data_IF_185135096862
#
_entry.id   IF_185135096862
#
_cell.length_a   1.000
_cell.length_b   1.000
_cell.length_c   1.000
_cell.angle_alpha   90.00
_cell.angle_beta   90.00
_cell.angle_gamma   90.00
#
_symmetry.space_group_name_H-M   'P 1'
#
loop_
_entity.id
_entity.type
_entity.pdbx_description
1 polymer ?
#
# COMPACT_ATOMS: atom_id res chain seq x y z
N UNK A 1 35.81 -81.79 -14.19
CA UNK A 1 35.49 -82.35 -13.06
C UNK A 1 34.22 -81.88 -12.36
N UNK A 2 33.36 -82.58 -12.27
CA UNK A 2 31.70 -82.40 -11.56
C UNK A 2 31.73 -81.82 -10.35
N UNK A 3 30.69 -81.45 -9.76
CA UNK A 3 30.06 -81.52 -8.86
C UNK A 3 30.43 -80.24 -7.92
N UNK A 4 29.23 -79.49 -7.43
CA UNK A 4 28.07 -79.15 -6.80
C UNK A 4 28.23 -79.14 -5.43
N UNK A 5 27.18 -77.83 -4.38
CA UNK A 5 26.19 -77.29 -3.66
C UNK A 5 27.06 -77.28 -2.08
N UNK A 6 26.81 -76.51 -1.82
CA UNK A 6 25.74 -76.04 -0.24
C UNK A 6 26.05 -75.11 0.83
N UNK A 7 25.01 -74.27 1.15
CA UNK A 7 24.81 -73.52 1.67
C UNK A 7 25.22 -73.40 3.42
N UNK A 8 25.63 -72.28 3.83
CA UNK A 8 25.29 -72.14 5.01
C UNK A 8 25.56 -70.22 5.50
N UNK A 9 24.24 -69.72 6.06
CA UNK A 9 23.91 -68.25 6.50
C UNK A 9 24.62 -68.24 7.59
N UNK A 10 24.98 -67.07 8.10
CA UNK A 10 25.37 -66.43 9.61
C UNK A 10 25.62 -64.66 9.13
N UNK A 11 24.29 -64.23 9.39
CA UNK A 11 23.82 -62.54 9.80
C UNK A 11 24.96 -62.17 9.94
N UNK A 12 25.05 -60.92 9.44
CA UNK A 12 25.18 -59.11 9.57
C UNK A 12 23.82 -58.08 10.53
N UNK A 13 23.92 -58.26 11.46
CA UNK A 13 23.15 -56.79 12.40
C UNK A 13 23.81 -55.74 11.87
N UNK A 14 22.32 -55.14 10.73
CA UNK A 14 22.96 -53.44 10.17
C UNK A 14 22.46 -52.63 11.41
N UNK A 15 23.61 -51.82 12.41
CA UNK A 15 22.97 -50.61 13.06
C UNK A 15 22.49 -49.86 12.42
N UNK A 16 20.95 -49.72 12.18
CA UNK A 16 20.12 -48.39 11.91
C UNK A 16 20.62 -47.13 12.98
N UNK A 17 21.19 -46.12 12.61
CA UNK A 17 21.54 -45.32 13.71
C UNK A 17 20.13 -44.03 12.62
N UNK A 18 19.28 -44.03 13.31
CA UNK A 18 18.20 -42.94 13.13
C UNK A 18 18.87 -41.77 13.53
N UNK A 19 19.29 -41.19 12.62
CA UNK A 19 19.07 -39.62 12.61
C UNK A 19 17.82 -38.78 13.07
N UNK A 20 17.39 -38.61 14.11
CA UNK A 20 16.19 -37.39 14.96
C UNK A 20 16.45 -35.94 13.78
N UNK A 21 15.65 -35.85 12.86
CA UNK A 21 15.50 -34.36 12.23
C UNK A 21 14.89 -34.01 13.66
N UNK A 22 15.95 -32.16 13.54
CA UNK A 22 15.38 -31.58 15.03
C UNK A 22 13.76 -31.07 14.49
N UNK A 23 12.83 -31.29 15.26
CA UNK A 23 11.66 -31.01 15.40
C UNK A 23 11.30 -29.27 15.00
N UNK A 24 10.62 -28.90 13.84
CA UNK A 24 10.53 -27.58 13.62
C UNK A 24 9.36 -27.05 15.07
N UNK A 25 9.97 -26.50 15.47
CA UNK A 25 9.08 -25.96 16.62
C UNK A 25 7.98 -25.33 16.23
N UNK A 26 6.92 -25.65 16.30
CA UNK A 26 5.81 -25.52 16.04
C UNK A 26 5.41 -23.77 15.75
N UNK A 27 5.77 -23.04 14.51
CA UNK A 27 5.06 -21.31 14.64
C UNK A 27 3.74 -20.90 15.93
N UNK A 28 4.34 -20.31 16.47
CA UNK A 28 2.78 -20.07 17.26
C UNK A 28 1.76 -19.72 16.42
N UNK A 29 0.49 -19.85 16.68
CA UNK A 29 -0.52 -18.61 15.83
C UNK A 29 -0.13 -17.51 15.71
N UNK A 30 -0.42 -16.67 14.67
CA UNK A 30 0.23 -15.12 14.98
C UNK A 30 -1.50 -14.99 14.50
N UNK A 31 -2.60 -13.95 16.08
CA UNK A 31 -3.85 -13.51 15.46
C UNK A 31 -3.27 -11.96 14.62
N UNK A 32 -4.46 -12.06 14.03
CA UNK A 32 -4.51 -10.51 13.04
C UNK A 32 -4.92 -9.61 13.87
N UNK A 33 -4.15 -8.44 13.44
CA UNK A 33 -4.87 -7.08 13.72
C UNK A 33 -5.06 -6.26 12.72
N UNK A 34 -6.04 -5.57 12.99
CA UNK A 34 -6.88 -4.31 11.95
C UNK A 34 -6.31 -3.02 12.77
N UNK A 35 -4.90 -2.17 11.98
CA UNK A 35 -4.56 -1.08 12.55
C UNK A 35 -5.23 -0.02 11.52
N UNK A 36 -5.53 1.59 12.80
CA UNK A 36 -6.25 2.58 11.72
C UNK A 36 -5.54 3.86 11.99
N UNK A 37 -5.06 4.70 11.27
CA UNK A 37 -4.20 5.97 11.83
C UNK A 37 -5.49 7.04 11.48
N UNK A 38 -6.06 7.47 12.57
CA UNK A 38 -6.83 9.22 11.99
C UNK A 38 -6.23 10.40 13.12
N UNK A 39 -5.83 11.04 12.18
CA UNK A 39 -4.89 12.23 12.70
C UNK A 39 -3.85 11.48 13.15
N UNK A 40 -3.37 12.19 14.93
CA UNK A 40 -2.10 11.35 15.83
C UNK A 40 -2.50 10.11 16.43
N UNK A 41 -3.70 9.66 16.21
CA UNK A 41 -3.90 8.58 16.79
C UNK A 41 -3.93 7.25 15.58
N UNK A 42 -3.07 6.12 16.28
CA UNK A 42 -3.16 5.36 15.60
C UNK A 42 -4.06 3.81 16.79
N UNK A 43 -5.36 3.45 16.44
CA UNK A 43 -6.01 2.25 16.97
C UNK A 43 -5.57 0.88 16.70
N UNK A 44 -5.67 -0.11 17.20
CA UNK A 44 -5.72 -1.45 16.51
C UNK A 44 -6.46 -1.87 17.91
N UNK A 45 -7.30 -2.93 16.92
CA UNK A 45 -8.15 -4.11 17.48
C UNK A 45 -8.06 -5.71 16.62
N UNK A 46 -7.86 -6.72 17.59
CA UNK A 46 -7.72 -7.72 17.52
C UNK A 46 -9.07 -8.52 16.29
N UNK A 47 -8.52 -9.28 15.72
CA UNK A 47 -9.37 -9.73 14.67
C UNK A 47 -10.11 -11.45 14.81
N UNK A 48 -11.41 -11.49 15.15
CA UNK A 48 -11.41 -12.73 15.44
C UNK A 48 -12.08 -13.48 14.50
N UNK A 49 -11.09 -14.39 13.55
CA UNK A 49 -11.41 -14.93 12.26
C UNK A 49 -12.15 -14.39 11.35
N UNK A 50 -12.71 -14.71 10.12
CA UNK A 50 -13.04 -14.16 9.10
C UNK A 50 -14.58 -13.18 9.59
N UNK A 51 -15.51 -13.37 10.52
CA UNK A 51 -16.50 -12.84 11.01
C UNK A 51 -16.17 -11.29 11.21
N UNK A 52 -14.67 -11.19 11.36
CA UNK A 52 -14.50 -10.03 11.61
C UNK A 52 -15.28 -8.79 12.81
N UNK A 53 -15.60 -10.15 14.07
CA UNK A 53 -15.38 -9.09 15.16
C UNK A 53 -14.60 -8.63 15.43
N UNK A 54 -14.62 -7.40 16.15
CA UNK A 54 -13.74 -6.32 16.87
C UNK A 54 -13.79 -6.41 18.25
N UNK A 55 -12.49 -6.89 18.96
CA UNK A 55 -12.04 -6.87 20.29
C UNK A 55 -11.56 -5.70 20.69
N UNK A 56 -11.13 -5.57 22.19
CA UNK A 56 -10.73 -4.15 22.79
C UNK A 56 -10.11 -3.27 22.13
N UNK A 57 -9.93 -2.21 21.78
CA UNK A 57 -9.72 -0.98 21.16
C UNK A 57 -8.14 -0.50 22.03
N UNK A 58 -6.82 -1.13 21.11
CA UNK A 58 -5.39 -0.48 21.90
C UNK A 58 -5.44 0.85 21.06
N UNK A 59 -4.76 1.64 22.10
CA UNK A 59 -4.64 2.86 20.89
C UNK A 59 -2.69 3.71 21.37
N UNK A 60 -2.34 4.65 20.69
CA UNK A 60 -1.61 4.99 20.75
C UNK A 60 -1.31 6.25 19.95
N UNK A 61 -1.12 7.90 20.63
CA UNK A 61 -1.23 9.08 20.20
C UNK A 61 0.48 9.46 19.79
N UNK A 62 0.86 9.93 18.80
CA UNK A 62 1.81 9.99 17.78
C UNK A 62 1.98 11.62 18.30
N UNK A 63 3.47 11.92 18.33
CA UNK A 63 3.66 13.13 18.06
C UNK A 63 3.20 14.45 17.31
N UNK A 64 2.48 13.57 16.32
CA UNK A 64 1.82 14.73 14.68
C UNK A 64 1.19 13.56 14.25
N UNK A 65 0.25 14.39 13.41
CA UNK A 65 -0.38 13.60 12.39
C UNK A 65 0.17 12.57 11.65
N UNK A 66 -0.65 11.25 11.74
CA UNK A 66 0.00 9.87 11.21
C UNK A 66 -0.40 10.50 9.14
N UNK A 67 1.07 10.64 8.49
CA UNK A 67 0.84 10.25 7.05
C UNK A 67 0.49 9.59 6.68
N UNK A 68 1.59 8.29 6.94
CA UNK A 68 1.75 7.38 5.98
C UNK A 68 2.47 5.91 6.80
N UNK A 69 2.23 4.46 6.95
CA UNK A 69 3.25 3.52 7.93
C UNK A 69 3.49 2.50 6.99
N UNK A 70 4.83 1.51 6.67
CA UNK A 70 5.28 0.84 6.55
C UNK A 70 5.60 -0.15 7.60
N UNK A 71 4.75 -1.57 7.28
CA UNK A 71 5.36 -3.11 8.11
C UNK A 71 6.61 -3.47 8.16
N UNK A 72 7.43 -3.50 8.69
CA UNK A 72 8.94 -4.29 8.53
C UNK A 72 8.50 -5.39 8.50
N UNK A 73 9.06 -6.47 7.41
CA UNK A 73 9.13 -7.84 6.82
C UNK A 73 8.98 -8.90 8.19
N UNK A 74 9.50 -8.56 8.97
CA UNK A 74 9.76 -10.07 10.33
C UNK A 74 8.64 -10.25 11.56
N UNK A 75 7.69 -8.56 10.43
CA UNK A 75 6.36 -8.44 11.69
C UNK A 75 6.12 -8.23 13.25
N UNK A 76 7.56 -7.65 13.04
CA UNK A 76 7.88 -7.22 14.83
C UNK A 76 7.84 -5.46 14.65
N UNK A 77 7.88 -4.52 13.72
CA UNK A 77 8.01 -3.53 13.42
C UNK A 77 6.83 -3.03 12.92
N UNK A 78 6.65 -1.33 12.93
CA UNK A 78 6.21 -0.98 12.60
C UNK A 78 6.93 0.23 12.05
N UNK A 79 6.82 1.13 10.89
CA UNK A 79 7.28 2.36 10.89
C UNK A 79 6.70 3.36 10.24
N UNK A 80 6.23 4.57 11.01
CA UNK A 80 5.13 5.36 11.08
C UNK A 80 5.83 6.78 10.24
N UNK A 81 5.58 7.77 9.61
CA UNK A 81 6.06 8.70 8.99
C UNK A 81 4.65 9.70 9.48
N UNK A 82 5.21 10.68 10.31
CA UNK A 82 4.28 11.73 10.95
C UNK A 82 4.71 13.08 10.38
N UNK A 83 3.53 14.35 10.92
CA UNK A 83 3.84 15.53 10.40
C UNK A 83 2.96 16.77 11.60
N UNK A 84 3.35 17.51 11.69
CA UNK A 84 2.22 18.47 12.12
C UNK A 84 1.39 19.28 10.91
N UNK A 85 1.12 19.01 9.70
CA UNK A 85 0.76 19.33 8.60
C UNK A 85 -0.50 18.68 8.55
N UNK A 86 -1.57 18.81 8.02
CA UNK A 86 -3.42 18.37 8.01
C UNK A 86 -3.30 17.49 7.27
N UNK A 87 -3.64 16.42 7.23
CA UNK A 87 -4.00 15.49 6.31
C UNK A 87 -4.39 15.59 5.27
N UNK A 88 -3.49 15.35 4.01
CA UNK A 88 -3.67 15.29 2.26
C UNK A 88 -3.77 17.35 2.25
N UNK A 89 -2.59 17.97 2.80
CA UNK A 89 -2.61 19.45 2.43
C UNK A 89 -0.96 19.12 1.54
N UNK A 90 -0.65 20.16 1.14
CA UNK A 90 0.50 20.40 0.09
C UNK A 90 1.10 21.21 0.46
N UNK A 91 2.80 21.11 1.08
CA UNK A 91 3.41 21.95 1.30
C UNK A 91 3.56 23.17 2.88
N UNK A 92 2.76 22.19 3.62
CA UNK A 92 2.28 22.39 4.56
C UNK A 92 3.15 21.78 5.84
N UNK A 93 2.97 22.62 6.81
CA UNK A 93 3.64 21.67 8.22
C UNK A 93 4.95 22.39 8.74
N UNK A 94 5.59 22.07 9.45
CA UNK A 94 7.35 22.78 10.04
C UNK A 94 7.64 21.44 10.79
N UNK A 95 7.27 20.16 11.05
CA UNK A 95 7.51 19.54 12.45
C UNK A 95 6.92 17.91 11.34
N UNK A 96 7.96 17.11 10.96
CA UNK A 96 7.62 15.99 10.06
C UNK A 96 8.98 15.03 10.73
N UNK A 97 8.68 14.05 10.96
CA UNK A 97 8.99 12.71 11.47
C UNK A 97 8.74 11.21 11.13
N UNK A 98 10.16 10.02 11.14
CA UNK A 98 10.39 9.27 10.99
C UNK A 98 10.17 8.45 12.35
N UNK A 99 9.19 7.35 12.78
CA UNK A 99 9.12 6.93 14.02
C UNK A 99 9.22 5.22 13.63
N UNK A 100 9.75 4.87 14.78
CA UNK A 100 10.07 3.24 14.68
C UNK A 100 9.03 2.57 16.05
N UNK A 101 7.99 1.95 15.65
CA UNK A 101 7.40 1.13 16.66
C UNK A 101 7.22 -0.19 16.76
N UNK A 102 7.53 -1.03 18.27
CA UNK A 102 7.47 -1.94 18.44
C UNK A 102 6.60 -3.16 18.23
N UNK A 103 6.28 -3.68 17.75
CA UNK A 103 4.22 -4.87 18.02
C UNK A 103 5.16 -6.05 19.37
N UNK A 104 4.06 -5.18 20.12
CA UNK A 104 4.33 -5.87 20.95
C UNK A 104 2.67 -7.30 20.94
N UNK A 105 2.19 -8.18 22.25
CA UNK A 105 1.14 -9.27 22.29
C UNK A 105 0.51 -8.31 22.49
N UNK A 106 -0.87 -8.57 21.14
CA UNK A 106 -2.06 -8.37 20.96
C UNK A 106 -2.26 -6.99 20.25
N UNK A 107 -0.96 -6.75 19.74
CA UNK A 107 -0.88 -5.91 18.46
C UNK A 107 -0.11 -4.33 18.95
N UNK A 108 -0.23 -4.55 20.54
CA UNK A 108 0.25 -3.24 21.34
C UNK A 108 1.26 -2.58 20.09
N UNK A 109 1.50 -0.90 20.35
CA UNK A 109 2.59 -0.55 19.48
C UNK A 109 3.19 0.25 20.88
N UNK A 110 4.58 0.24 20.58
CA UNK A 110 5.49 1.12 21.73
C UNK A 110 6.42 2.02 20.90
N UNK A 111 6.59 3.09 21.33
CA UNK A 111 7.89 3.77 20.86
C UNK A 111 9.16 2.67 20.92
N UNK A 112 9.83 2.70 19.88
CA UNK A 112 11.16 2.17 20.03
C UNK A 112 12.25 3.01 18.86
N UNK A 113 13.47 3.10 20.14
CA UNK A 113 14.08 3.51 19.28
C UNK A 113 13.87 5.33 19.63
N UNK A 114 15.24 6.19 19.21
CA UNK A 114 14.82 7.82 18.55
C UNK A 114 14.33 7.69 17.49
N UNK A 115 13.92 8.91 17.34
CA UNK A 115 12.57 10.05 15.64
C UNK A 115 14.12 10.04 15.05
N UNK A 116 13.56 10.25 13.56
CA UNK A 116 14.46 10.72 12.84
C UNK A 116 13.69 12.03 12.05
N UNK A 117 14.25 12.94 12.27
CA UNK A 117 13.56 14.80 11.83
C UNK A 117 13.64 14.17 9.94
N UNK A 118 12.37 14.52 9.30
CA UNK A 118 12.38 14.47 8.05
C UNK A 118 12.33 15.92 7.81
N UNK A 119 13.24 16.79 6.64
CA UNK A 119 13.15 17.38 6.25
C UNK A 119 11.79 18.15 5.52
N UNK A 120 11.12 17.55 5.38
CA UNK A 120 9.32 18.03 4.82
C UNK A 120 8.33 17.02 4.61
N UNK A 121 7.03 17.54 4.66
CA UNK A 121 6.06 16.44 4.56
C UNK A 121 5.96 15.05 3.95
N UNK A 122 5.99 14.22 4.82
CA UNK A 122 6.24 12.58 4.04
C UNK A 122 4.78 12.63 2.99
N UNK A 123 4.61 12.01 2.34
CA UNK A 123 3.28 11.40 1.90
C UNK A 123 3.24 9.80 1.30
N UNK A 124 4.00 9.39 1.35
CA UNK A 124 4.42 7.62 1.31
C UNK A 124 5.50 6.81 1.52
N UNK A 125 5.47 6.20 2.02
CA UNK A 125 7.14 5.51 2.61
C UNK A 125 6.99 3.87 2.13
N UNK A 126 7.96 3.29 1.61
CA UNK A 126 8.22 2.12 2.13
C UNK A 126 9.38 1.08 2.63
N UNK A 127 9.62 -0.16 2.69
CA UNK A 127 10.78 -0.73 2.72
C UNK A 127 11.34 -1.33 1.63
N UNK A 128 12.81 -1.62 1.63
CA UNK A 128 13.03 -2.82 0.58
C UNK A 128 12.95 -4.10 1.09
N UNK A 129 13.04 -4.92 0.17
CA UNK A 129 12.47 -6.26 0.23
C UNK A 129 13.13 -6.93 1.93
N UNK A 130 14.64 -6.67 1.91
CA UNK A 130 15.37 -7.39 3.21
C UNK A 130 15.21 -6.33 4.32
N UNK A 131 14.20 -5.32 4.38
CA UNK A 131 14.02 -5.08 5.80
C UNK A 131 15.00 -3.53 6.21
N UNK A 132 16.04 -3.64 5.42
CA UNK A 132 17.16 -2.51 6.06
C UNK A 132 17.47 -1.18 5.79
N UNK A 133 16.09 -1.05 4.39
CA UNK A 133 16.19 0.67 4.42
C UNK A 133 14.73 0.94 4.17
N UNK A 134 14.15 2.05 4.78
CA UNK A 134 13.38 2.13 4.47
C UNK A 134 13.44 3.93 3.59
N UNK A 135 12.32 3.82 2.69
CA UNK A 135 12.72 5.13 1.37
C UNK A 135 11.13 5.87 2.09
N UNK A 136 11.36 7.42 1.83
CA UNK A 136 10.31 7.87 1.99
C UNK A 136 10.30 9.54 1.15
N UNK A 137 9.04 9.77 0.19
CA UNK A 137 8.84 10.04 -0.53
C UNK A 137 7.98 11.62 -0.50
N UNK A 138 8.66 12.45 -0.69
CA UNK A 138 8.06 13.91 -0.20
C UNK A 138 7.19 14.57 -2.00
N UNK A 139 6.26 15.39 -1.70
CA UNK A 139 5.72 16.00 -3.15
C UNK A 139 5.80 17.28 -3.20
N UNK A 140 5.83 17.76 -2.57
CA UNK A 140 6.34 19.54 -2.41
C UNK A 140 7.31 20.23 -1.59
N UNK A 141 8.39 20.22 -2.27
CA UNK A 141 8.69 19.66 -3.31
C UNK A 141 8.92 18.53 -3.86
N UNK A 142 9.18 17.71 -4.65
CA UNK A 142 9.54 16.59 -5.06
C UNK A 142 10.82 16.27 -4.59
N UNK A 143 10.90 15.15 -3.90
CA UNK A 143 11.94 14.31 -2.96
C UNK A 143 11.87 13.00 -2.74
N UNK A 144 13.18 12.73 -2.39
CA UNK A 144 13.19 11.25 -1.69
C UNK A 144 14.13 11.18 -0.84
N UNK A 145 14.18 10.21 0.38
CA UNK A 145 15.54 10.39 1.04
C UNK A 145 14.85 8.51 1.58
N UNK A 146 16.68 8.10 2.03
CA UNK A 146 16.94 6.75 2.59
C UNK A 146 17.26 6.51 3.64
N UNK A 147 16.99 5.50 4.69
CA UNK A 147 17.58 5.75 6.39
C UNK A 147 17.99 4.03 6.05
N UNK A 148 18.92 4.08 6.66
CA UNK A 148 19.15 2.79 7.26
C UNK A 148 17.90 2.14 8.23
N UNK A 149 18.10 0.46 9.12
CA UNK A 149 17.52 0.51 9.77
C UNK A 149 18.65 -0.74 10.85
N UNK A 150 18.48 -0.16 11.69
CA UNK A 150 19.78 -1.18 12.37
C UNK A 150 19.50 -2.62 12.70
N UNK A 151 20.11 -3.50 12.78
CA UNK A 151 19.21 -4.94 12.98
C UNK A 151 18.47 -5.43 14.54
N UNK A 152 18.18 -4.40 15.51
CA UNK A 152 17.37 -3.95 16.67
C UNK A 152 16.25 -3.79 16.29
N UNK A 153 15.88 -3.17 14.67
CA UNK A 153 14.59 -2.52 14.36
C UNK A 153 14.33 -1.01 14.57
N UNK A 154 15.81 -0.48 15.31
CA UNK A 154 15.69 0.66 15.03
C UNK A 154 15.85 1.97 14.09
N UNK A 155 15.26 3.27 14.07
CA UNK A 155 16.12 3.94 12.47
C UNK A 155 17.63 4.29 12.79
N UNK A 156 18.34 4.08 11.75
CA UNK A 156 19.73 4.12 11.75
C UNK A 156 19.49 5.89 10.69
N UNK A 157 20.97 5.90 10.52
CA UNK A 157 21.09 7.25 9.77
C UNK A 157 20.67 7.50 8.05
N UNK A 158 20.12 8.74 7.73
CA UNK A 158 19.98 8.85 6.78
C UNK A 158 21.23 8.51 5.80
N UNK A 159 21.19 7.75 4.59
CA UNK A 159 22.25 7.84 3.64
C UNK A 159 22.41 8.78 2.54
N UNK A 160 23.54 9.49 2.86
CA UNK A 160 23.52 10.90 1.82
C UNK A 160 23.65 9.65 0.44
N UNK A 161 22.94 10.56 -0.32
CA UNK A 161 22.80 10.35 -2.16
C UNK A 161 24.36 10.91 -2.67
N UNK A 162 24.96 10.21 -3.85
CA UNK A 162 26.08 10.73 -4.21
C UNK A 162 25.67 11.40 -5.59
N UNK A 163 24.64 10.88 -6.54
CA UNK A 163 24.11 10.89 -7.68
C UNK A 163 22.95 12.32 -7.62
N UNK A 164 22.88 12.91 -8.97
CA UNK A 164 21.53 13.96 -9.36
C UNK A 164 20.59 13.10 -9.58
N UNK A 165 19.68 13.28 -9.17
CA UNK A 165 18.64 12.25 -8.99
C UNK A 165 17.32 13.77 -9.91
N UNK A 166 16.75 13.28 -11.14
CA UNK A 166 15.86 13.03 -11.16
C UNK A 166 14.37 12.73 -10.46
N UNK A 167 14.14 13.73 -9.62
CA UNK A 167 12.64 12.95 -8.77
C UNK A 167 11.13 13.65 -9.10
N UNK A 168 11.32 13.98 -10.57
CA UNK A 168 9.96 14.61 -11.30
C UNK A 168 9.27 15.66 -10.26
N UNK A 169 7.72 15.46 -10.66
CA UNK A 169 7.03 16.87 -10.47
C UNK A 169 6.11 15.98 -9.59
N UNK A 170 5.43 16.00 -8.28
CA UNK A 170 5.00 15.71 -7.19
C UNK A 170 4.65 14.17 -7.01
N UNK A 171 6.04 13.71 -6.56
CA UNK A 171 6.61 12.42 -5.75
C UNK A 171 5.28 11.86 -5.23
N UNK A 172 4.71 10.60 -5.22
CA UNK A 172 3.71 10.37 -4.43
C UNK A 172 4.12 8.88 -4.01
N UNK A 173 4.78 7.88 -4.25
CA UNK A 173 4.49 6.78 -3.68
C UNK A 173 6.35 6.55 -4.21
N UNK A 174 6.37 6.10 -3.45
CA UNK A 174 8.25 5.10 -3.52
C UNK A 174 8.14 3.77 -3.34
N UNK A 175 8.56 2.62 -3.78
CA UNK A 175 8.39 0.87 -3.72
C UNK A 175 9.86 0.15 -4.23
N UNK A 176 10.36 -0.19 -3.74
CA UNK A 176 11.77 -0.93 -3.75
C UNK A 176 10.80 -1.92 -4.87
N UNK A 177 11.44 -2.48 -6.13
CA UNK A 177 10.92 -3.70 -6.98
C UNK A 177 11.17 -4.70 -6.04
N UNK A 178 10.45 -5.89 -6.68
CA UNK A 178 10.84 -7.14 -5.85
C UNK A 178 12.01 -7.62 -5.72
N UNK A 179 13.23 -7.77 -7.11
CA UNK A 179 14.01 -8.07 -6.66
C UNK A 179 15.53 -7.50 -6.04
N UNK A 180 14.69 -6.36 -5.54
CA UNK A 180 15.37 -5.37 -4.74
C UNK A 180 16.71 -4.56 -4.95
N UNK A 181 16.95 -4.20 -6.34
CA UNK A 181 17.80 -3.28 -6.75
C UNK A 181 17.62 -2.66 -7.64
N UNK A 182 16.17 -2.04 -7.67
CA UNK A 182 15.97 -0.90 -8.44
C UNK A 182 14.24 -0.15 -7.92
N UNK A 183 13.76 1.08 -7.32
CA UNK A 183 13.27 1.66 -6.91
C UNK A 183 12.35 2.64 -7.92
N UNK A 184 11.12 2.49 -7.73
CA UNK A 184 10.36 3.45 -8.31
C UNK A 184 9.50 4.54 -7.68
N UNK A 185 10.12 5.46 -7.67
CA UNK A 185 9.55 7.07 -7.31
C UNK A 185 7.99 7.22 -8.52
N UNK A 186 7.39 6.53 -8.31
CA UNK A 186 5.52 7.17 -9.08
C UNK A 186 5.50 8.72 -8.82
N UNK A 187 5.90 9.60 -9.81
CA UNK A 187 5.62 11.03 -9.75
C UNK A 187 4.23 11.66 -10.63
N UNK A 188 3.18 11.99 -9.86
CA UNK A 188 2.28 12.51 -10.73
C UNK A 188 1.76 13.43 -11.40
N UNK A 189 2.68 14.37 -11.48
CA UNK A 189 2.68 15.97 -12.29
C UNK A 189 1.31 16.20 -11.41
N UNK A 190 1.32 18.05 -12.24
CA UNK A 190 0.23 18.33 -11.91
C UNK A 190 -0.71 18.99 -12.86
N UNK A 191 -2.41 18.82 -12.76
CA UNK A 191 -2.80 19.81 -13.62
C UNK A 191 -2.59 20.84 -14.27
N UNK A 192 -2.88 21.23 -15.27
CA UNK A 192 -2.94 22.49 -15.45
C UNK A 192 -4.26 23.69 -14.71
N UNK A 193 -3.60 24.95 -14.65
CA UNK A 193 -4.80 25.93 -13.77
C UNK A 193 -4.58 26.86 -14.68
N UNK A 194 -5.60 28.01 -14.56
CA UNK A 194 -5.69 29.15 -15.03
C UNK A 194 -4.80 29.92 -15.05
N UNK A 195 -3.66 29.86 -14.20
CA UNK A 195 -2.18 30.65 -14.59
C UNK A 195 -0.94 29.30 -14.65
N UNK A 196 -1.30 28.36 -14.55
CA UNK A 196 -0.08 27.22 -14.48
C UNK A 196 -0.48 26.59 -15.73
N UNK A 197 0.93 26.04 -16.59
CA UNK A 197 0.73 24.90 -17.96
C UNK A 197 0.80 23.56 -16.82
N UNK A 198 0.14 22.09 -17.28
CA UNK A 198 0.31 21.01 -16.58
C UNK A 198 1.40 20.54 -16.93
N UNK A 199 2.24 20.32 -15.43
CA UNK A 199 3.24 19.55 -15.03
C UNK A 199 3.34 18.33 -15.69
N UNK A 200 4.45 17.59 -15.71
CA UNK A 200 4.49 16.34 -16.32
C UNK A 200 4.40 15.06 -15.36
N UNK A 201 3.74 14.02 -15.37
CA UNK A 201 3.94 12.61 -14.54
C UNK A 201 4.98 12.00 -14.86
N UNK A 202 5.73 11.00 -14.62
CA UNK A 202 6.90 9.74 -14.95
C UNK A 202 6.36 8.75 -13.89
N UNK A 203 7.17 7.62 -14.30
CA UNK A 203 7.76 6.86 -13.17
C UNK A 203 9.41 6.88 -13.31
N UNK A 204 9.79 7.30 -12.38
CA UNK A 204 11.68 7.79 -12.18
C UNK A 204 11.62 6.15 -11.52
N UNK A 205 12.73 5.32 -12.75
CA UNK A 205 12.89 4.18 -11.87
C UNK A 205 14.75 4.39 -11.85
N UNK A 206 15.00 4.35 -10.25
CA UNK A 206 16.11 4.51 -10.18
C UNK A 206 17.04 2.97 -9.60
N UNK A 207 17.99 2.58 -9.89
CA UNK A 207 19.24 1.87 -9.19
C UNK A 207 19.10 2.32 -7.63
N UNK A 208 18.80 0.90 -6.79
CA UNK A 208 19.19 0.56 -5.71
C UNK A 208 19.95 -0.20 -5.22
N UNK A 209 20.99 0.53 -4.51
CA UNK A 209 22.51 -0.82 -3.69
C UNK A 209 23.14 -0.56 -2.61
N UNK A 210 22.49 -0.92 -1.44
CA UNK A 210 22.53 -0.27 -0.22
C UNK A 210 22.21 0.83 0.31
N UNK A 211 20.92 1.53 -0.21
CA UNK A 211 20.39 2.57 0.18
C UNK A 211 20.93 4.21 -0.83
N UNK A 212 21.92 3.61 -1.91
CA UNK A 212 21.93 4.53 -3.37
C UNK A 212 20.97 4.31 -3.75
N UNK A 213 20.68 5.59 -4.53
CA UNK A 213 19.60 5.52 -5.57
C UNK A 213 20.92 6.04 -6.34
N UNK A 214 20.60 5.65 -7.77
CA UNK A 214 20.93 6.21 -9.16
C UNK A 214 19.98 6.04 -10.08
N UNK A 215 19.68 7.03 -11.42
CA UNK A 215 18.87 7.06 -12.12
C UNK A 215 19.11 5.99 -13.30
N UNK A 216 17.78 5.48 -13.72
CA UNK A 216 18.19 4.31 -14.64
C UNK A 216 17.01 3.98 -15.31
N UNK A 217 15.58 5.37 -15.64
CA UNK A 217 14.41 5.17 -16.74
C UNK A 217 13.94 6.28 -16.15
N UNK A 218 13.28 6.85 -16.85
CA UNK A 218 12.20 8.20 -16.60
C UNK A 218 10.98 7.76 -17.77
N UNK A 219 10.04 7.08 -17.14
CA UNK A 219 8.82 6.20 -18.21
C UNK A 219 7.76 7.37 -17.88
N UNK A 220 7.16 8.25 -19.35
CA UNK A 220 5.97 8.71 -19.25
C UNK A 220 5.33 8.42 -20.36
N UNK A 221 4.46 7.79 -20.49
CA UNK A 221 3.66 7.09 -20.94
C UNK A 221 2.84 7.79 -22.28
N UNK A 222 2.48 7.87 -22.93
CA UNK A 222 1.37 8.64 -24.89
C UNK A 222 2.41 9.25 -25.31
N UNK A 223 3.79 9.16 -25.08
CA UNK A 223 4.41 9.99 -26.20
C UNK A 223 4.81 11.88 -25.76
N UNK A 224 3.73 11.91 -24.94
CA UNK A 224 3.39 13.78 -24.55
C UNK A 224 4.40 14.10 -23.73
N UNK A 225 5.69 13.35 -23.60
CA UNK A 225 6.94 13.68 -22.56
C UNK A 225 6.39 13.72 -20.76
N UNK A 226 4.98 12.90 -20.62
CA UNK A 226 4.64 13.17 -19.69
C UNK A 226 3.17 14.34 -18.89
N UNK A 227 2.79 14.68 -19.59
CA UNK A 227 1.79 15.60 -20.34
C UNK A 227 0.43 14.71 -20.25
N UNK A 228 -0.41 14.71 -19.65
CA UNK A 228 -1.62 13.94 -19.68
C UNK A 228 -1.51 12.49 -18.87
N UNK A 229 -0.29 12.23 -18.20
CA UNK A 229 0.32 11.34 -17.74
C UNK A 229 -0.12 11.15 -16.03
N UNK A 230 -0.60 10.70 -15.22
CA UNK A 230 -1.24 11.54 -14.00
C UNK A 230 -1.00 9.60 -13.07
N UNK A 231 0.01 9.21 -12.90
CA UNK A 231 0.09 8.00 -12.38
C UNK A 231 0.53 8.28 -10.88
N UNK A 232 0.14 7.47 -9.91
CA UNK A 232 -0.15 7.87 -8.32
C UNK A 232 0.52 6.64 -7.77
N UNK A 233 -0.20 5.09 -7.38
CA UNK A 233 0.47 4.54 -6.43
C UNK A 233 0.46 3.06 -8.06
N UNK A 234 1.42 2.05 -7.71
CA UNK A 234 1.32 1.11 -7.94
C UNK A 234 1.33 0.21 -6.98
N UNK A 235 1.49 -1.24 -7.80
CA UNK A 235 1.64 -2.58 -6.48
C UNK A 235 2.39 -3.40 -7.60
N UNK A 236 2.63 -4.67 -7.05
CA UNK A 236 3.67 -5.99 -8.44
C UNK A 236 3.09 -7.52 -8.07
N UNK A 237 3.14 -7.88 -8.98
CA UNK A 237 2.09 -8.82 -9.33
C UNK A 237 3.43 -10.44 -8.04
N UNK A 238 3.01 -10.59 -7.35
CA UNK A 238 3.97 -12.14 -6.10
C UNK A 238 4.62 -12.22 -6.95
N UNK A 239 4.04 -13.03 -8.14
CA UNK A 239 5.06 -14.44 -9.06
C UNK A 239 5.32 -13.72 -10.37
N UNK A 240 4.31 -13.34 -10.93
CA UNK A 240 4.86 -13.12 -12.55
C UNK A 240 5.35 -11.60 -12.69
N UNK A 241 6.35 -10.93 -13.40
CA UNK A 241 7.00 -9.99 -13.85
C UNK A 241 6.36 -9.19 -14.23
N UNK A 242 5.52 -8.24 -13.36
CA UNK A 242 4.53 -7.17 -13.60
C UNK A 242 3.83 -6.60 -13.06
N UNK A 243 3.82 -5.42 -12.78
CA UNK A 243 3.73 -3.93 -12.25
C UNK A 243 2.15 -3.21 -12.84
N UNK A 244 1.56 -2.62 -11.81
CA UNK A 244 0.10 -2.49 -12.74
C UNK A 244 0.24 -1.13 -11.25
N UNK A 245 -0.27 -0.15 -12.65
CA UNK A 245 -0.10 1.08 -11.80
C UNK A 245 -1.36 1.70 -12.20
N UNK A 246 -2.00 2.55 -11.10
CA UNK A 246 -2.97 2.97 -10.42
C UNK A 246 -3.00 4.59 -11.32
N UNK A 247 -3.23 5.38 -12.35
CA UNK A 247 -4.09 7.14 -12.82
C UNK A 247 -4.74 7.29 -12.29
N UNK A 248 -4.30 8.05 -11.46
CA UNK A 248 -5.23 9.03 -10.56
C UNK A 248 -5.96 9.96 -11.66
N UNK A 249 -5.65 10.67 -12.04
CA UNK A 249 -5.92 11.84 -13.36
C UNK A 249 -6.67 11.54 -14.35
N UNK A 250 -6.75 9.69 -14.64
CA UNK A 250 -7.12 9.27 -16.13
C UNK A 250 -8.55 7.96 -15.30
N UNK A 251 -8.34 8.00 -14.22
CA UNK A 251 -8.93 6.54 -14.03
C UNK A 251 -9.10 5.36 -14.52
N UNK A 252 -7.32 4.69 -15.16
CA UNK A 252 -7.09 4.22 -15.78
C UNK A 252 -6.23 3.03 -14.30
N UNK A 253 -6.32 1.72 -14.93
CA UNK A 253 -5.14 1.01 -14.93
C UNK A 253 -4.23 0.54 -15.99
N UNK A 254 -2.73 0.75 -15.79
CA UNK A 254 -2.16 0.59 -16.63
C UNK A 254 -0.88 -0.79 -16.34
N UNK A 255 -1.23 -1.77 -17.31
CA UNK A 255 -0.47 -2.67 -17.09
C UNK A 255 0.98 -2.95 -17.58
N UNK A 256 2.05 -2.61 -16.79
CA UNK A 256 3.60 -2.84 -17.26
C UNK A 256 3.97 -4.17 -17.20
N UNK A 257 4.89 -4.75 -18.00
CA UNK A 257 5.83 -5.91 -17.42
C UNK A 257 7.27 -5.41 -16.79
N UNK A 258 7.83 -6.29 -15.94
CA UNK A 258 8.66 -5.75 -15.31
C UNK A 258 10.44 -6.42 -16.36
N UNK A 259 10.77 -5.66 -17.04
CA UNK A 259 11.60 -5.59 -17.58
C UNK A 259 13.55 -5.28 -17.20
N UNK A 260 13.90 -6.80 -17.07
CA UNK A 260 15.32 -6.20 -16.17
C UNK A 260 15.01 -5.37 -15.04
N UNK A 261 15.64 -4.65 -13.99
CA UNK A 261 15.34 -3.69 -13.11
C UNK A 261 14.48 -2.27 -13.92
N UNK A 262 13.74 -2.36 -14.74
CA UNK A 262 12.84 -1.48 -14.65
C UNK A 262 11.57 -2.26 -15.42
N UNK A 263 10.73 -0.98 -15.79
CA UNK A 263 9.45 -1.60 -16.80
C UNK A 263 9.68 -0.82 -17.92
N UNK A 264 8.32 -1.66 -18.79
CA UNK A 264 8.07 -1.56 -20.73
C UNK A 264 8.00 -0.09 -20.44
N UNK A 265 7.98 0.51 -21.48
CA UNK A 265 7.89 2.20 -21.35
C UNK A 265 6.44 2.61 -22.02
N UNK A 266 5.71 1.16 -22.55
CA UNK A 266 4.26 1.44 -22.90
C UNK A 266 3.48 0.52 -22.24
N UNK A 267 2.47 0.28 -21.21
CA UNK A 267 1.52 -0.64 -21.20
C UNK A 267 1.56 -1.51 -22.10
N UNK A 268 1.44 -3.03 -21.45
CA UNK A 268 0.89 -3.83 -22.07
C UNK A 268 -0.82 -3.74 -22.28
N UNK A 269 -1.13 -3.49 -21.22
CA UNK A 269 -2.84 -3.25 -20.87
C UNK A 269 -3.37 -2.21 -20.41
N UNK A 270 -4.25 -1.53 -20.96
CA UNK A 270 -5.33 -0.07 -20.39
C UNK A 270 -6.37 -0.72 -19.94
N UNK A 271 -6.72 -0.76 -18.81
CA UNK A 271 -8.11 -0.96 -18.46
C UNK A 271 -8.90 0.58 -17.55
N UNK A 272 -9.86 0.35 -17.87
CA UNK A 272 -10.83 1.41 -17.04
C UNK A 272 -10.95 1.21 -15.46
N UNK A 273 -11.27 1.32 -14.65
CA UNK A 273 -11.27 1.56 -13.16
C UNK A 273 -12.78 1.88 -13.11
N UNK A 274 -13.27 2.74 -13.79
CA UNK A 274 -14.93 2.87 -13.37
C UNK A 274 -15.43 3.59 -15.16
N UNK A 275 -16.59 3.40 -15.02
CA UNK A 275 -17.59 3.69 -16.15
C UNK A 275 -17.51 5.54 -16.37
N UNK A 276 -17.50 6.03 -14.74
CA UNK A 276 -17.20 7.64 -14.67
C UNK A 276 -15.98 8.30 -15.16
N UNK A 277 -16.51 9.26 -15.65
CA UNK A 277 -14.93 10.35 -16.47
C UNK A 277 -14.51 10.65 -15.38
N UNK A 278 -12.76 11.32 -15.59
CA UNK A 278 -12.44 11.94 -14.70
C UNK A 278 -12.75 13.26 -14.17
N UNK A 279 -13.61 13.81 -14.74
CA UNK A 279 -13.99 15.21 -14.81
C UNK A 279 -15.88 15.13 -15.14
N UNK A 280 -16.37 14.91 -14.06
CA UNK A 280 -18.17 14.49 -14.48
C UNK A 280 -18.71 16.02 -14.64
N UNK A 281 -20.09 16.31 -14.74
CA UNK A 281 -21.23 17.84 -14.96
C UNK A 281 -20.99 18.25 -13.72
N UNK A 282 -20.73 19.39 -13.17
CA UNK A 282 -21.53 20.06 -12.26
C UNK A 282 -19.97 19.91 -11.15
N UNK A 283 -18.87 20.11 -11.86
CA UNK A 283 -17.65 20.08 -10.75
C UNK A 283 -17.22 18.32 -10.27
N UNK A 284 -18.21 17.90 -10.45
CA UNK A 284 -17.59 16.31 -9.86
C UNK A 284 -16.34 15.13 -10.58
N UNK A 285 -15.72 14.74 -9.65
CA UNK A 285 -14.22 14.52 -9.96
C UNK A 285 -14.17 13.17 -9.19
N UNK A 286 -13.72 11.92 -10.06
CA UNK A 286 -13.20 10.60 -9.58
C UNK A 286 -11.91 11.10 -10.26
N UNK A 287 -11.36 10.30 -8.82
CA UNK A 287 -10.00 9.99 -8.73
C UNK A 287 -9.53 8.34 -8.20
N UNK A 288 -8.20 7.86 -8.93
CA UNK A 288 -7.68 6.45 -8.62
C UNK A 288 -6.89 6.72 -7.06
N UNK A 289 -7.26 5.76 -6.54
CA UNK A 289 -6.43 6.12 -5.36
C UNK A 289 -5.56 4.56 -4.72
N UNK A 290 -5.52 4.45 -3.84
CA UNK A 290 -4.90 3.10 -3.40
C UNK A 290 -4.89 1.66 -4.47
N UNK A 291 -3.66 0.87 -4.68
CA UNK A 291 -3.98 -0.14 -5.14
C UNK A 291 -2.64 -1.40 -4.43
N UNK A 292 -3.71 -2.53 -4.52
CA UNK A 292 -2.84 -3.83 -3.92
C UNK A 292 -3.24 -4.95 -4.56
N UNK A 293 -2.31 -5.74 -5.13
CA UNK A 293 -2.52 -7.11 -5.53
C UNK A 293 -2.91 -8.36 -4.25
N UNK A 294 -4.03 -9.15 -4.58
CA UNK A 294 -3.81 -9.86 -3.54
C UNK A 294 -2.74 -10.81 -3.39
N UNK A 295 -2.68 -11.47 -2.02
CA UNK A 295 -1.11 -12.03 -1.68
C UNK A 295 -1.17 -13.46 -2.53
N UNK A 296 -2.34 -14.12 -2.95
CA UNK A 296 -1.90 -15.61 -3.71
C UNK A 296 -1.68 -14.76 -5.55
N UNK A 297 -2.20 -13.56 -5.82
CA UNK A 297 -2.12 -13.25 -7.36
C UNK A 297 -2.64 -13.50 -7.87
N UNK A 298 -4.01 -13.73 -7.95
CA UNK A 298 -5.13 -14.19 -8.33
C UNK A 298 -6.15 -12.72 -8.65
N UNK A 299 -6.26 -11.73 -7.58
CA UNK A 299 -7.25 -10.46 -7.69
C UNK A 299 -6.30 -9.39 -7.37
N UNK A 300 -6.58 -8.36 -8.20
CA UNK A 300 -6.09 -7.11 -8.05
C UNK A 300 -7.15 -5.81 -7.50
N UNK A 301 -7.14 -5.42 -6.90
CA UNK A 301 -8.07 -4.16 -6.33
C UNK A 301 -7.53 -2.59 -6.72
N UNK A 302 -8.23 -1.77 -6.93
CA UNK A 302 -7.83 -0.15 -7.18
C UNK A 302 -9.21 0.60 -6.81
N UNK A 303 -8.88 1.36 -5.81
CA UNK A 303 -9.71 2.26 -5.31
C UNK A 303 -9.94 3.46 -6.40
N UNK A 304 -11.54 3.33 -6.73
CA UNK A 304 -12.08 5.07 -7.21
C UNK A 304 -12.17 5.94 -6.11
N UNK A 305 -11.60 6.90 -5.86
CA UNK A 305 -12.81 8.38 -5.12
C UNK A 305 -13.17 9.39 -5.41
N UNK A 306 -14.11 9.78 -4.54
CA UNK A 306 -15.24 11.13 -5.16
C UNK A 306 -15.42 11.85 -4.16
N UNK A 307 -15.34 13.22 -3.95
CA UNK A 307 -15.45 13.71 -2.31
C UNK A 307 -15.85 15.39 -2.84
N UNK A 308 -15.82 16.21 -4.16
CA UNK A 308 -16.28 17.16 -4.39
C UNK A 308 -17.36 17.39 -4.07
N UNK A 309 -18.15 18.78 -3.60
CA UNK A 309 -19.29 19.04 -2.83
C UNK A 309 -19.65 20.11 -3.54
N UNK A 310 -21.14 20.89 -4.15
CA UNK A 310 -21.72 21.58 -4.57
C UNK A 310 -22.77 21.84 -3.77
N UNK A 311 -23.19 22.98 -3.69
CA UNK A 311 -23.83 23.96 -3.10
C UNK A 311 -25.81 23.77 -3.62
N UNK A 312 -26.44 23.08 -2.35
CA UNK A 312 -27.78 22.89 -3.27
C UNK A 312 -28.82 23.29 -1.67
N UNK A 313 -29.41 24.15 -1.83
CA UNK A 313 -30.50 25.01 -1.00
C UNK A 313 -29.89 25.29 0.06
N UNK A 314 -28.93 26.09 0.52
CA UNK A 314 -27.93 26.33 0.91
C UNK A 314 -27.26 25.12 2.08
N UNK A 315 -27.36 23.95 1.47
CA UNK A 315 -26.37 22.58 2.14
C UNK A 315 -25.34 22.71 1.32
N UNK A 316 -24.05 22.19 1.61
CA UNK A 316 -22.50 21.78 0.87
C UNK A 316 -22.60 19.91 0.53
N UNK A 317 -23.40 19.61 -0.16
CA UNK A 317 -23.66 18.14 -0.64
C UNK A 317 -22.66 17.13 -1.50
N UNK A 318 -23.03 15.86 -2.02
CA UNK A 318 -22.07 15.42 -2.70
C UNK A 318 -22.12 15.70 -4.21
N UNK A 319 -21.28 16.09 -4.81
CA UNK A 319 -21.28 16.30 -6.09
C UNK A 319 -21.63 15.03 -6.94
N UNK A 320 -21.29 14.31 -6.90
CA UNK A 320 -21.21 12.79 -7.60
C UNK A 320 -19.87 12.68 -8.34
N UNK A 321 -19.82 11.22 -8.82
CA UNK A 321 -18.79 11.01 -9.06
C UNK A 321 -18.29 9.20 -8.12
N UNK A 322 -17.20 8.85 -8.50
CA UNK A 322 -17.34 7.35 -7.78
C UNK A 322 -16.87 6.89 -6.83
N UNK A 323 -17.27 6.28 -5.77
CA UNK A 323 -16.45 5.36 -4.63
C UNK A 323 -16.39 3.98 -4.31
N UNK A 324 -15.57 3.37 -5.06
CA UNK A 324 -15.73 1.99 -5.36
C UNK A 324 -14.24 1.81 -5.19
N UNK A 325 -14.43 0.14 -5.18
CA UNK A 325 -13.35 -0.76 -5.38
C UNK A 325 -13.82 -1.31 -6.53
N UNK A 326 -12.70 -0.97 -7.66
CA UNK A 326 -12.67 -2.44 -8.61
C UNK A 326 -11.91 -2.97 -8.98
N UNK A 327 -12.74 -4.51 -9.22
CA UNK A 327 -11.95 -5.70 -8.73
C UNK A 327 -11.35 -6.57 -9.61
N UNK A 328 -10.33 -7.02 -10.23
CA UNK A 328 -9.67 -7.38 -11.85
C UNK A 328 -9.11 -8.57 -11.21
N UNK A 329 -10.04 -9.81 -12.05
CA UNK A 329 -9.01 -10.87 -11.78
C UNK A 329 -7.97 -10.63 -12.75
N UNK A 330 -7.19 -12.02 -12.27
CA UNK A 330 -5.86 -11.97 -12.68
C UNK A 330 -5.39 -13.02 -13.65
N UNK A 331 -5.45 -13.02 -14.65
CA UNK A 331 -4.96 -14.18 -15.28
C UNK A 331 -3.85 -14.98 -15.32
N UNK A 332 -3.86 -16.42 -14.94
CA UNK A 332 -2.52 -16.74 -13.79
C UNK A 332 -1.93 -17.43 -14.83
N UNK A 333 -1.58 -17.33 -15.76
CA UNK A 333 -0.31 -17.14 -16.86
C UNK A 333 0.38 -15.88 -16.85
N UNK A 334 -0.49 -15.01 -17.47
CA UNK A 334 0.52 -13.50 -17.83
C UNK A 334 0.14 -12.69 -16.81
N UNK A 335 -0.70 -12.43 -15.96
CA UNK A 335 -0.95 -11.26 -14.78
C UNK A 335 -1.52 -10.64 -15.51
N UNK A 336 -2.29 -10.36 -16.58
CA UNK A 336 -3.27 -9.54 -17.15
C UNK A 336 -4.83 -9.91 -16.40
N UNK A 337 -4.97 -7.87 -16.29
CA UNK A 337 -6.13 -7.95 -15.52
C UNK A 337 -7.50 -8.32 -16.30
N UNK A 338 -8.71 -8.50 -15.60
CA UNK A 338 -9.80 -8.54 -15.90
C UNK A 338 -10.84 -7.92 -15.18
N UNK A 339 -11.50 -6.70 -15.61
CA UNK A 339 -12.85 -6.25 -14.34
C UNK A 339 -13.56 -7.24 -14.49
N UNK A 340 -14.01 -7.56 -12.91
CA UNK A 340 -15.18 -8.59 -12.70
C UNK A 340 -16.17 -8.51 -11.47
N UNK A 341 -15.46 -6.85 -10.59
CA UNK A 341 -16.64 -6.04 -10.02
C UNK A 341 -15.95 -4.50 -10.25
N UNK A 342 -17.50 -4.06 -9.93
CA UNK A 342 -17.20 -2.88 -8.62
C UNK A 342 -18.00 -2.37 -7.76
N UNK A 343 -17.53 -2.29 -6.35
CA UNK A 343 -18.48 -2.54 -5.12
C UNK A 343 -18.46 -1.43 -4.55
N UNK A 344 -19.53 -0.82 -4.25
CA UNK A 344 -19.82 0.02 -3.31
C UNK A 344 -19.31 -0.19 -2.12
N UNK A 345 -18.42 1.02 -1.13
CA UNK A 345 -17.88 0.86 -0.43
C UNK A 345 -18.64 1.39 0.89
N UNK A 346 -20.01 2.27 0.63
CA UNK A 346 -20.83 2.73 1.93
C UNK A 346 -20.19 3.88 2.28
N UNK A 347 -19.19 4.36 1.88
CA UNK A 347 -18.16 5.75 1.99
C UNK A 347 -17.87 6.34 1.17
N UNK A 348 -17.13 7.53 1.63
CA UNK A 348 -16.60 8.72 0.70
C UNK A 348 -15.12 8.63 0.90
N UNK A 349 -14.65 9.11 -0.45
CA UNK A 349 -12.84 9.48 -0.44
C UNK A 349 -12.18 8.22 0.09
N UNK A 350 -12.44 6.79 -0.30
CA UNK A 350 -11.47 5.85 0.04
C UNK A 350 -9.73 6.16 -0.29
N UNK A 351 -8.80 6.38 0.33
CA UNK A 351 -7.73 6.89 0.29
C UNK A 351 -6.73 6.06 0.05
N UNK A 352 -6.89 5.05 1.46
CA UNK A 352 -6.19 3.80 1.67
C UNK A 352 -7.05 2.76 1.83
N UNK A 353 -6.45 1.22 1.37
CA UNK A 353 -7.19 0.12 1.83
C UNK A 353 -5.90 -0.78 2.41
N UNK A 354 -6.41 -2.09 3.09
CA UNK A 354 -5.21 -3.24 2.99
C UNK A 354 -6.34 -4.66 3.03
N UNK A 355 -5.48 -5.18 2.60
CA UNK A 355 -5.75 -7.31 2.49
C UNK A 355 -5.26 -7.48 3.38
N UNK A 356 -6.09 -8.52 4.15
CA UNK A 356 -5.02 -9.10 5.19
C UNK A 356 -4.40 -10.34 4.62
N UNK A 357 -3.36 -10.36 5.70
CA UNK A 357 -1.97 -11.64 5.05
C UNK A 357 -2.39 -12.98 4.38
N UNK A 358 -3.05 -13.60 5.16
CA UNK A 358 -3.71 -14.68 4.43
C UNK A 358 -5.14 -14.66 3.27
N UNK A 359 -5.30 -13.17 3.24
CA UNK A 359 -6.23 -12.89 1.65
C UNK A 359 -7.69 -13.06 1.52
N UNK A 360 -7.98 -13.29 3.02
CA UNK A 360 -9.76 -13.44 3.43
C UNK A 360 -10.37 -12.57 3.75
N UNK A 361 -9.50 -10.98 3.69
CA UNK A 361 -10.46 -9.70 4.59
C UNK A 361 -9.69 -8.71 3.77
N UNK A 362 -10.57 -7.70 3.43
CA UNK A 362 -10.23 -5.96 3.00
C UNK A 362 -10.78 -5.39 3.81
N UNK A 363 -9.79 -4.06 3.86
CA UNK A 363 -10.35 -3.10 4.61
C UNK A 363 -10.22 -1.95 4.64
N UNK A 364 -11.13 -1.29 3.86
CA UNK A 364 -10.95 0.20 3.58
C UNK A 364 -11.66 1.45 4.12
N UNK A 365 -10.63 2.48 4.16
CA UNK A 365 -10.53 3.52 4.68
C UNK A 365 -11.33 4.73 4.09
N UNK A 366 -12.43 5.05 4.30
CA UNK A 366 -13.59 5.85 3.99
C UNK A 366 -13.47 7.30 4.87
N UNK A 367 -12.47 8.43 3.88
CA UNK A 367 -11.97 9.31 4.73
C UNK A 367 -13.03 10.28 5.33
N UNK A 368 -13.88 10.48 5.14
CA UNK A 368 -14.80 11.39 4.92
C UNK A 368 -16.52 11.54 5.37
N UNK A 369 -16.53 12.01 5.97
CA UNK A 369 -17.92 12.43 5.88
C UNK A 369 -18.56 12.81 5.00
N UNK A 370 -20.07 12.74 4.49
CA UNK A 370 -20.60 13.65 3.38
C UNK A 370 -22.21 13.68 3.54
N UNK A 371 -22.67 14.59 3.02
CA UNK A 371 -24.18 14.70 2.97
C UNK A 371 -24.50 14.42 1.66
N UNK A 372 -26.12 13.47 1.50
CA UNK A 372 -26.15 13.60 0.18
C UNK A 372 -27.68 14.87 0.08
N UNK A 373 -27.93 14.35 -1.02
CA UNK A 373 -28.83 15.53 -1.70
C UNK A 373 -30.33 14.97 -1.04
N UNK A 374 -30.41 14.00 -0.84
CA UNK A 374 -31.66 13.12 -0.31
C UNK A 374 -31.60 13.50 1.15
N UNK A 375 -30.55 14.20 1.43
CA UNK A 375 -30.67 14.58 3.65
C UNK A 375 -29.76 13.55 3.98
N UNK A 376 -29.52 12.20 3.72
CA UNK A 376 -28.84 11.51 4.12
C UNK A 376 -27.26 11.63 4.69
N UNK A 377 -26.47 11.28 5.81
CA UNK A 377 -25.45 12.11 6.25
C UNK A 377 -24.83 10.48 6.26
N UNK A 378 -23.86 10.55 5.85
CA UNK A 378 -22.94 9.15 5.75
C UNK A 378 -21.60 9.13 6.36
N UNK A 379 -21.46 8.27 7.68
CA UNK A 379 -20.39 8.61 8.30
C UNK A 379 -18.80 8.63 7.81
N UNK A 380 -17.98 8.90 8.24
CA UNK A 380 -16.53 8.26 7.90
C UNK A 380 -15.87 7.15 8.38
N UNK A 381 -15.30 6.20 7.80
CA UNK A 381 -15.09 4.80 8.40
C UNK A 381 -14.22 3.70 7.97
N UNK A 382 -14.34 3.05 8.71
CA UNK A 382 -13.72 1.62 8.10
C UNK A 382 -14.76 0.51 7.22
N UNK A 383 -14.65 0.71 5.72
CA UNK A 383 -15.51 -0.64 5.14
C UNK A 383 -15.03 -2.13 4.97
N UNK A 384 -15.60 -3.10 5.92
CA UNK A 384 -15.11 -4.64 5.80
C UNK A 384 -15.67 -5.08 4.61
N UNK A 385 -15.22 -6.03 4.19
CA UNK A 385 -14.86 -7.28 3.14
C UNK A 385 -14.63 -8.48 3.00
N UNK A 386 -15.25 -9.37 2.80
CA UNK A 386 -14.63 -10.87 2.98
C UNK A 386 -13.75 -10.77 1.36
N UNK A 387 -12.90 -11.65 1.27
CA UNK A 387 -12.76 -11.32 -0.21
C UNK A 387 -12.71 -13.04 -0.92
N UNK A 388 -13.62 -13.21 -1.40
CA UNK A 388 -14.07 -14.39 -1.84
C UNK A 388 -12.92 -15.39 -2.68
N UNK A 389 -13.23 -16.75 -3.11
CA UNK A 389 -12.13 -17.49 -3.76
C UNK A 389 -11.63 -17.05 -5.07
N UNK A 390 -13.05 -16.16 -5.82
CA UNK A 390 -13.03 -15.79 -7.02
C UNK A 390 -12.01 -14.37 -7.25
N UNK A 391 -11.97 -13.54 -6.33
CA UNK A 391 -11.09 -12.56 -5.80
C UNK A 391 -12.41 -11.19 -5.52
N UNK A 392 -13.71 -11.53 -5.71
CA UNK A 392 -14.96 -10.50 -5.78
C UNK A 392 -15.11 -10.59 -4.24
N UNK A 393 -15.10 -9.08 -4.04
CA UNK A 393 -15.54 -8.96 -2.10
C UNK A 393 -16.84 -8.88 -2.14
N UNK A 394 -17.43 -9.19 -1.01
CA UNK A 394 -18.52 -9.68 -0.16
C UNK A 394 -18.64 -8.59 1.04
N UNK A 395 -19.53 -7.20 1.14
CA UNK A 395 -19.55 -6.93 2.06
C UNK A 395 -19.70 -7.15 3.09
N UNK A 396 -18.86 -7.03 4.68
CA UNK A 396 -19.74 -7.23 5.71
C UNK A 396 -19.92 -6.33 7.17
N UNK A 397 -19.59 -5.36 6.94
CA UNK A 397 -19.68 -4.47 7.61
C UNK A 397 -18.71 -2.82 7.89
N UNK A 398 -19.80 -1.74 8.40
CA UNK A 398 -18.76 -0.32 8.79
C UNK A 398 -18.68 -0.38 9.93
N UNK A 399 -17.45 0.17 10.39
CA UNK A 399 -17.03 0.40 11.80
C UNK A 399 -16.96 1.51 11.50
N UNK A 400 -17.80 2.45 12.06
CA UNK A 400 -17.95 4.34 11.76
C UNK A 400 -17.06 4.58 12.65
N UNK A 401 -16.02 5.67 12.66
CA UNK A 401 -14.89 6.34 12.95
C UNK A 401 -16.55 7.09 13.62
N UNK A 402 -15.87 7.76 15.12
CA UNK A 402 -16.40 8.77 16.52
C UNK A 402 -16.45 10.15 15.19
N UNK A 403 -16.76 11.11 15.46
CA UNK A 403 -17.13 11.85 14.63
C UNK A 403 -15.91 13.40 14.86
N UNK A 404 -14.38 12.47 14.01
CA UNK A 404 -13.53 13.38 14.41
C UNK A 404 -13.41 14.37 12.68
N UNK A 405 -13.08 15.45 12.85
CA UNK A 405 -12.13 16.47 12.52
C UNK A 405 -11.59 15.90 11.71
N UNK A 406 -10.79 15.21 12.68
CA UNK A 406 -9.43 14.83 11.46
C UNK A 406 -9.57 13.55 10.60
N UNK A 407 -9.26 13.35 9.16
CA UNK A 407 -9.22 12.57 8.76
C UNK A 407 -8.36 11.03 8.98
N UNK A 408 -8.84 9.75 8.68
CA UNK A 408 -8.15 8.80 8.53
C UNK A 408 -7.34 8.41 7.21
N UNK A 409 -6.29 8.34 7.89
CA UNK A 409 -4.98 8.68 6.77
C UNK A 409 -4.42 7.01 6.38
N UNK A 410 -4.73 6.40 7.09
CA UNK A 410 -4.08 4.83 6.89
C UNK A 410 -4.60 3.71 7.46
N UNK A 411 -4.51 2.23 6.87
CA UNK A 411 -5.57 1.14 7.49
C UNK A 411 -4.33 0.28 7.17
N UNK A 412 -4.12 -0.87 7.73
CA UNK A 412 -3.48 -2.49 7.32
C UNK A 412 -3.77 -3.42 8.25
N UNK A 413 -3.64 -4.63 8.20
CA UNK A 413 -3.67 -5.62 8.99
C UNK A 413 -2.22 -6.34 8.99
N UNK A 414 -1.82 -6.29 10.33
CA UNK A 414 -0.51 -7.23 10.44
C UNK A 414 -1.18 -8.38 11.58
N UNK A 415 0.11 -9.49 11.24
CA UNK A 415 0.40 -10.79 12.24
C UNK A 415 0.81 -10.44 13.30
N UNK A 416 -0.02 -10.58 14.84
CA UNK A 416 0.88 -10.21 15.92
C UNK A 416 1.26 -11.28 16.44
N UNK A 417 2.44 -11.30 17.55
CA UNK A 417 1.92 -12.03 18.90
C UNK A 417 0.81 -12.43 19.61
N UNK A 418 0.68 -13.40 19.70
CA UNK A 418 -0.93 -14.05 20.61
C UNK A 418 -0.60 -13.49 22.12
#
# INVERSE_FOLDING_TARGET
MIVQRRDLARGLAAIAATSAMPAMAAVKPRALALYVATGAVMEWRLMQGAQGSTGEVGSITLPSAIQYAWPHPDGRFLYVATSDAPGGSVGAGKVHRLLALAIGRGGALTPHGEEVALAQRPVHMSLDPSGRFVLVAYNAPANASVHRLRPDGTLGARVEQHEALDLGIFAHQIRVMPRGRSAILVTRGNNATPTRPEDPGALKVMGFDQGQLSPLASIAVGGKGGLGYGPRHLDFHPTKPVAYVGLERQNQLHTHRIVGDTLSPEPELVCATTDQPPKGADGATTLVGAIHVHPRGHALYVTNRASSQVEVAGRRVFAGGDNSIAVFALHPRTGLPQLIQRVDLRGFHVRSFAISPDGTMLAASCMLPMDLRDGTHVAAGISLFHILPDGQLAFLRKIESPASAEPLMWTHFLPVPA
#
